data_IF_765500364230
#
_entry.id   IF_765500364230
#
_cell.length_a   1.000
_cell.length_b   1.000
_cell.length_c   1.000
_cell.angle_alpha   90.00
_cell.angle_beta   90.00
_cell.angle_gamma   90.00
#
_symmetry.space_group_name_H-M   'P 1'
#
loop_
_entity.id
_entity.type
_entity.pdbx_description
1 polymer ?
#
# COMPACT_ATOMS: atom_id res chain seq x y z
N UNK A 1 1.20 -15.03 16.72
CA UNK A 1 0.73 -14.40 16.05
C UNK A 1 0.55 -14.61 14.39
N UNK A 2 -0.51 -14.88 14.02
CA UNK A 2 0.11 -15.64 12.71
C UNK A 2 -1.85 -14.72 11.51
N UNK A 3 -0.14 -14.15 10.53
CA UNK A 3 -1.19 -13.16 9.76
C UNK A 3 -2.10 -14.39 8.75
N UNK A 4 -3.11 -14.49 8.48
CA UNK A 4 -3.69 -15.16 7.48
C UNK A 4 -3.03 -14.95 6.00
N UNK A 5 -3.27 -15.71 4.83
CA UNK A 5 -2.45 -15.62 3.81
C UNK A 5 -3.92 -16.51 3.06
N UNK A 6 -4.86 -15.29 1.83
CA UNK A 6 -5.99 -15.56 0.96
C UNK A 6 -5.03 -15.35 -0.45
N UNK A 7 -5.46 -15.74 -1.00
CA UNK A 7 -5.69 -15.22 -2.96
C UNK A 7 -6.85 -14.58 -3.05
N UNK A 8 -6.62 -13.58 -3.65
CA UNK A 8 -7.79 -13.11 -4.96
C UNK A 8 -8.94 -13.61 -5.54
N UNK A 9 -8.76 -15.19 -5.73
CA UNK A 9 -9.55 -16.21 -5.97
C UNK A 9 -10.25 -16.58 -5.10
N UNK A 10 -9.71 -16.53 -3.70
CA UNK A 10 -10.68 -17.33 -2.80
C UNK A 10 -11.94 -16.66 -2.37
N UNK A 11 -12.80 -17.14 -1.37
CA UNK A 11 -14.05 -16.59 -1.19
C UNK A 11 -14.21 -15.26 -0.72
N UNK A 12 -15.10 -14.01 -0.88
CA UNK A 12 -14.94 -13.00 -0.07
C UNK A 12 -15.28 -13.42 1.01
N UNK A 13 -16.26 -14.53 1.63
CA UNK A 13 -16.54 -14.95 2.88
C UNK A 13 -15.28 -14.79 3.75
N UNK A 14 -14.42 -16.07 3.55
CA UNK A 14 -13.11 -16.40 3.85
C UNK A 14 -12.63 -15.28 4.53
N UNK A 15 -12.22 -14.40 3.16
CA UNK A 15 -11.45 -13.27 4.04
C UNK A 15 -12.32 -12.03 4.76
N UNK A 16 -13.22 -12.08 4.86
CA UNK A 16 -14.30 -11.45 5.70
C UNK A 16 -13.89 -11.88 6.91
N UNK A 17 -14.24 -13.55 7.21
CA UNK A 17 -14.15 -14.24 8.30
C UNK A 17 -12.45 -13.83 8.94
N UNK A 18 -11.27 -13.82 8.18
CA UNK A 18 -10.08 -14.52 8.33
C UNK A 18 -10.12 -12.87 9.29
N UNK A 19 -10.32 -11.34 8.22
CA UNK A 19 -10.11 -10.37 9.00
C UNK A 19 -11.59 -10.02 10.44
N UNK A 20 -12.25 -10.52 10.18
CA UNK A 20 -12.78 -10.19 11.60
C UNK A 20 -12.38 -11.33 12.89
N UNK A 21 -11.52 -12.32 12.77
CA UNK A 21 -10.88 -13.12 13.65
C UNK A 21 -9.43 -12.58 14.14
N UNK A 22 -8.74 -12.54 12.87
CA UNK A 22 -7.19 -12.08 12.91
C UNK A 22 -7.19 -10.39 12.93
N UNK A 23 -7.89 -9.38 12.65
CA UNK A 23 -8.04 -8.22 12.89
C UNK A 23 -6.84 -7.90 11.17
N UNK A 24 -6.05 -8.67 10.80
CA UNK A 24 -5.55 -8.34 9.34
C UNK A 24 -5.76 -10.05 8.67
N UNK A 25 -5.28 -9.41 7.28
CA UNK A 25 -4.89 -10.92 6.08
C UNK A 25 -4.43 -10.00 5.40
N UNK A 26 -3.05 -10.96 4.41
CA UNK A 26 -2.57 -10.81 3.26
C UNK A 26 -4.05 -11.51 1.83
N UNK A 27 -3.91 -10.05 0.95
CA UNK A 27 -4.55 -10.97 -0.18
C UNK A 27 -3.16 -11.02 -1.41
N UNK A 28 -3.06 -12.02 -1.74
CA UNK A 28 -2.19 -12.29 -2.60
C UNK A 28 -2.68 -11.63 -3.82
N UNK A 29 -1.71 -11.47 -4.97
CA UNK A 29 -2.46 -11.29 -6.18
C UNK A 29 -3.57 -10.47 -6.57
N UNK A 30 -3.70 -9.51 -5.73
CA UNK A 30 -4.92 -8.48 -5.61
C UNK A 30 -4.64 -7.74 -6.67
N UNK A 31 -3.21 -6.98 -7.00
CA UNK A 31 -2.78 -6.74 -8.32
C UNK A 31 -1.94 -7.45 -9.51
N UNK A 32 -2.08 -7.06 -10.63
CA UNK A 32 -0.98 -7.24 -11.35
C UNK A 32 0.33 -6.52 -11.27
N UNK A 33 1.49 -7.48 -11.42
CA UNK A 33 2.56 -6.92 -11.84
C UNK A 33 2.88 -5.88 -12.60
N UNK A 34 2.04 -5.93 -13.75
CA UNK A 34 2.33 -5.28 -15.02
C UNK A 34 1.35 -3.64 -13.82
N UNK A 35 0.11 -3.30 -13.58
CA UNK A 35 -0.68 -1.92 -12.92
C UNK A 35 0.40 -1.92 -11.55
N UNK A 36 1.40 -2.63 -10.96
CA UNK A 36 2.02 -2.52 -9.93
C UNK A 36 3.27 -1.30 -10.96
N UNK A 37 4.11 -1.61 -11.74
CA UNK A 37 4.94 -1.09 -11.99
C UNK A 37 4.93 -0.21 -12.44
N UNK A 38 3.21 0.06 -13.29
CA UNK A 38 3.00 1.26 -13.90
C UNK A 38 2.86 2.60 -12.66
N UNK A 39 2.35 2.14 -11.70
CA UNK A 39 2.26 2.92 -10.41
C UNK A 39 3.25 3.38 -9.80
N UNK A 40 4.50 2.37 -10.02
CA UNK A 40 6.16 2.76 -9.06
C UNK A 40 6.61 3.92 -10.29
N UNK A 41 6.90 3.48 -11.55
CA UNK A 41 6.92 4.40 -12.44
C UNK A 41 6.85 6.03 -12.45
N UNK A 42 4.88 5.79 -12.25
CA UNK A 42 4.02 7.06 -12.42
C UNK A 42 4.62 7.85 -11.31
N UNK A 43 4.61 7.31 -9.94
CA UNK A 43 4.69 7.88 -8.86
C UNK A 43 6.31 8.63 -8.43
N UNK A 44 6.88 7.64 -9.37
CA UNK A 44 8.62 7.84 -8.86
C UNK A 44 8.84 9.21 -9.06
N UNK A 45 9.00 10.40 -9.83
CA UNK A 45 9.58 11.77 -9.91
C UNK A 45 9.21 12.30 -8.45
N UNK A 46 7.27 12.25 -8.33
CA UNK A 46 7.09 13.00 -7.13
C UNK A 46 7.36 11.96 -6.22
N UNK A 47 7.67 10.99 -5.75
CA UNK A 47 8.30 10.49 -4.30
C UNK A 47 9.89 11.27 -4.20
N UNK A 48 10.71 11.31 -5.53
CA UNK A 48 12.10 11.42 -5.44
C UNK A 48 11.96 13.30 -4.99
N UNK A 49 11.08 13.85 -5.34
CA UNK A 49 10.40 15.56 -4.76
C UNK A 49 10.01 15.27 -3.35
N UNK A 50 9.81 14.27 -2.60
CA UNK A 50 8.82 14.15 -1.56
C UNK A 50 10.07 14.54 -0.31
N UNK A 51 10.09 15.55 0.66
CA UNK A 51 10.96 15.72 1.61
C UNK A 51 11.18 14.46 2.25
N UNK A 52 12.78 13.99 3.11
CA UNK A 52 12.20 13.22 3.93
C UNK A 52 11.93 13.96 5.39
N UNK A 53 11.19 13.61 5.93
CA UNK A 53 11.25 13.99 7.39
C UNK A 53 12.04 13.88 8.25
N UNK A 54 12.66 14.95 9.40
CA UNK A 54 13.54 15.49 9.95
C UNK A 54 13.31 14.50 11.38
N UNK A 55 13.92 13.36 11.66
CA UNK A 55 14.00 12.60 13.02
C UNK A 55 13.45 13.53 14.19
N UNK A 56 11.93 13.09 14.69
CA UNK A 56 11.58 13.40 15.74
C UNK A 56 11.42 12.20 17.03
N UNK A 57 11.62 11.96 17.13
CA UNK A 57 11.28 10.94 18.90
C UNK A 57 9.59 11.09 18.72
N UNK A 58 8.73 12.19 19.13
CA UNK A 58 8.13 12.09 19.47
C UNK A 58 6.77 12.66 17.86
N UNK A 59 7.25 12.15 17.06
CA UNK A 59 6.90 12.37 15.82
C UNK A 59 5.84 11.25 15.62
N UNK A 60 4.65 11.10 15.17
CA UNK A 60 3.99 9.39 14.78
C UNK A 60 4.82 9.10 13.61
N UNK A 61 5.58 9.24 12.57
CA UNK A 61 6.37 8.84 11.47
C UNK A 61 8.10 8.91 12.05
N UNK A 62 8.65 7.69 11.98
CA UNK A 62 10.05 7.89 12.05
C UNK A 62 10.70 8.96 10.96
N UNK A 63 11.99 9.39 11.82
CA UNK A 63 12.70 10.10 10.60
C UNK A 63 12.85 9.16 9.49
N UNK A 64 13.74 10.19 8.45
CA UNK A 64 13.56 9.71 7.17
C UNK A 64 12.31 8.65 6.16
N UNK A 65 11.23 9.02 6.87
CA UNK A 65 10.04 8.15 6.26
C UNK A 65 9.42 9.44 5.24
N UNK A 66 9.24 9.15 3.82
CA UNK A 66 9.35 9.73 2.66
C UNK A 66 7.47 8.91 2.38
N UNK A 67 7.33 10.45 2.54
CA UNK A 67 5.55 10.47 2.70
C UNK A 67 5.32 11.12 1.36
N UNK A 68 3.91 10.85 0.72
CA UNK A 68 3.65 11.34 -0.43
C UNK A 68 1.97 10.84 -0.68
N UNK A 69 1.55 12.54 -1.35
CA UNK A 69 -0.32 12.39 -0.79
C UNK A 69 -0.73 12.91 -2.67
N UNK A 70 -1.91 12.96 -2.73
CA UNK A 70 -2.31 13.27 -3.71
C UNK A 70 -2.53 11.91 -5.15
N UNK A 71 -2.16 10.38 -4.95
CA UNK A 71 -1.56 9.62 -5.37
C UNK A 71 -2.68 9.40 -6.79
N UNK A 72 -3.96 9.98 -6.28
CA UNK A 72 -4.72 9.80 -7.84
C UNK A 72 -4.34 10.85 -8.78
N UNK A 73 -4.04 12.29 -8.76
CA UNK A 73 -3.84 13.06 -9.19
C UNK A 73 -2.26 13.05 -9.87
N UNK A 74 -1.66 11.96 -9.44
CA UNK A 74 -0.36 12.04 -9.83
C UNK A 74 -0.12 10.36 -10.52
N UNK A 75 -1.01 9.86 -10.77
CA UNK A 75 -1.14 8.23 -11.50
C UNK A 75 -2.50 8.21 -12.21
N UNK A 76 -2.36 8.60 -13.53
CA UNK A 76 -3.58 7.75 -14.50
C UNK A 76 -3.83 6.60 -13.56
N UNK A 77 -2.79 5.50 -13.68
CA UNK A 77 -3.23 4.44 -13.65
C UNK A 77 -4.13 4.46 -12.29
N UNK A 78 -3.95 4.86 -11.04
CA UNK A 78 -4.60 4.80 -9.86
C UNK A 78 -5.81 5.74 -9.95
N UNK A 79 -6.37 6.49 -11.54
CA UNK A 79 -7.36 7.27 -11.23
C UNK A 79 -8.84 6.73 -11.87
N UNK A 80 -8.59 5.35 -12.70
CA UNK A 80 -8.95 4.63 -13.70
C UNK A 80 -9.58 3.42 -13.24
#
# INVERSE_FOLDING_TARGET
MKIPFLDITDKTQDKIENLSEFGCLVVKNAISENIREKVKTELEPAMEMSPAQIDDPEAFYPGNTRRMSALVALSETLEN
#
